data_IF_808690353877
#
_entry.id   IF_808690353877
#
_cell.length_a   1.000
_cell.length_b   1.000
_cell.length_c   1.000
_cell.angle_alpha   90.00
_cell.angle_beta   90.00
_cell.angle_gamma   90.00
#
_symmetry.space_group_name_H-M   'P 1'
#
loop_
_entity.id
_entity.type
_entity.pdbx_description
1 polymer ?
#
# COMPACT_ATOMS: atom_id res chain seq x y z
N UNK A 1 -25.07 -20.77 5.64
CA UNK A 1 -25.26 -19.71 6.52
C UNK A 1 -24.80 -19.20 5.79
N UNK A 2 -25.03 -17.68 5.73
CA UNK A 2 -23.99 -16.38 5.25
C UNK A 2 -23.12 -15.77 6.26
N UNK A 3 -21.52 -15.93 6.55
CA UNK A 3 -20.96 -14.96 6.96
C UNK A 3 -20.98 -13.67 6.85
N UNK A 4 -21.36 -12.52 7.69
CA UNK A 4 -21.32 -11.08 7.77
C UNK A 4 -20.04 -10.92 8.37
N UNK A 5 -18.70 -10.88 7.01
CA UNK A 5 -17.31 -10.77 7.38
C UNK A 5 -17.18 -8.97 7.26
N UNK A 6 -16.44 -7.94 8.13
CA UNK A 6 -15.97 -6.82 7.89
C UNK A 6 -14.96 -6.78 6.99
N UNK A 7 -14.28 -6.04 6.33
CA UNK A 7 -13.22 -6.10 5.14
C UNK A 7 -11.80 -5.39 6.06
N UNK A 8 -10.78 -6.53 6.36
CA UNK A 8 -10.20 -6.04 7.31
C UNK A 8 -8.96 -5.97 5.48
N UNK A 9 -8.46 -5.16 5.46
CA UNK A 9 -7.43 -4.21 4.91
C UNK A 9 -5.90 -5.54 4.57
N UNK A 10 -5.37 -6.39 5.79
CA UNK A 10 -4.95 -7.43 5.09
C UNK A 10 -5.61 -8.81 6.17
N UNK A 11 -6.33 -9.62 5.05
CA UNK A 11 -6.97 -11.08 5.39
C UNK A 11 -6.02 -12.34 4.60
N UNK A 12 -5.12 -12.67 4.97
CA UNK A 12 -4.38 -13.79 4.49
C UNK A 12 -4.79 -14.78 4.82
N UNK A 13 -6.16 -14.98 5.01
CA UNK A 13 -6.84 -16.49 4.69
C UNK A 13 -7.56 -16.53 3.63
N UNK A 14 -7.35 -17.00 2.51
CA UNK A 14 -8.27 -17.90 1.13
C UNK A 14 -9.39 -18.00 1.23
N UNK A 15 -10.17 -17.05 1.91
CA UNK A 15 -11.73 -17.21 2.65
C UNK A 15 -12.47 -17.35 1.31
N UNK A 16 -12.45 -19.26 0.63
CA UNK A 16 -13.04 -19.42 -0.85
C UNK A 16 -13.18 -20.90 -0.18
N UNK A 17 -13.05 -21.62 0.94
CA UNK A 17 -13.31 -22.85 1.17
C UNK A 17 -14.27 -22.90 2.31
N UNK A 18 -15.59 -23.76 1.37
CA UNK A 18 -16.64 -23.74 2.47
C UNK A 18 -16.82 -24.45 4.26
N UNK A 19 -16.58 -23.65 4.55
CA UNK A 19 -16.27 -23.39 6.15
C UNK A 19 -17.85 -24.51 7.10
N UNK A 20 -17.12 -25.01 7.89
CA UNK A 20 -18.39 -25.98 8.62
C UNK A 20 -18.71 -24.97 9.96
N UNK A 21 -19.53 -24.05 10.33
CA UNK A 21 -19.70 -23.01 11.27
C UNK A 21 -20.65 -23.80 12.26
N UNK A 22 -20.44 -24.28 13.83
CA UNK A 22 -20.95 -24.65 14.69
C UNK A 22 -21.94 -23.64 15.56
N UNK A 23 -23.06 -23.64 15.07
CA UNK A 23 -24.03 -22.74 15.81
C UNK A 23 -24.98 -23.18 16.99
N UNK A 24 -24.79 -23.00 17.93
CA UNK A 24 -25.22 -24.03 19.68
C UNK A 24 -24.65 -25.34 19.59
N UNK A 25 -25.57 -26.65 19.42
CA UNK A 25 -25.33 -27.65 18.80
C UNK A 25 -25.00 -28.06 17.84
N UNK A 26 -25.93 -27.37 16.62
CA UNK A 26 -26.06 -27.55 15.60
C UNK A 26 -24.83 -27.21 14.80
N UNK A 27 -24.38 -28.15 13.37
CA UNK A 27 -23.21 -27.58 12.45
C UNK A 27 -24.19 -27.22 11.23
N UNK A 28 -23.47 -25.88 11.07
CA UNK A 28 -23.92 -25.29 9.50
C UNK A 28 -23.25 -25.10 8.48
N UNK A 29 -24.06 -25.57 7.19
CA UNK A 29 -22.70 -25.12 6.05
C UNK A 29 -22.62 -23.64 5.39
N UNK A 30 -21.32 -23.34 5.57
CA UNK A 30 -21.66 -21.64 4.65
C UNK A 30 -21.46 -21.77 3.73
N UNK A 31 -22.30 -21.14 2.85
CA UNK A 31 -22.70 -20.76 1.75
C UNK A 31 -22.51 -19.87 0.76
N UNK A 32 -22.36 -18.67 1.08
CA UNK A 32 -21.62 -17.43 0.92
C UNK A 32 -21.06 -16.79 2.15
N UNK A 33 -20.44 -16.05 2.21
CA UNK A 33 -19.63 -14.71 2.23
C UNK A 33 -20.02 -13.43 2.01
N UNK A 34 -20.50 -12.19 3.01
CA UNK A 34 -20.62 -10.78 2.24
C UNK A 34 -20.35 -10.18 3.54
N UNK A 35 -19.18 -9.17 2.49
CA UNK A 35 -18.77 -7.39 3.10
C UNK A 35 -19.15 -6.39 3.46
N UNK A 36 -21.19 -6.58 2.73
CA UNK A 36 -21.89 -5.45 2.82
C UNK A 36 -21.91 -5.26 4.83
N UNK A 37 -21.79 -3.82 5.17
CA UNK A 37 -21.54 -3.46 6.37
C UNK A 37 -22.99 -3.12 7.08
N UNK A 38 -24.06 -4.02 6.78
CA UNK A 38 -25.07 -4.08 7.70
C UNK A 38 -25.28 -3.49 8.73
N UNK A 39 -24.75 -3.83 9.72
CA UNK A 39 -24.38 -3.70 10.76
C UNK A 39 -23.48 -2.29 11.71
N UNK A 40 -22.43 -2.03 10.71
CA UNK A 40 -21.50 -1.21 10.36
C UNK A 40 -20.36 -1.67 11.62
N UNK A 41 -19.67 -0.87 12.42
CA UNK A 41 -18.84 -1.55 13.78
C UNK A 41 -18.98 -3.05 14.29
N UNK A 42 -20.00 -2.79 14.31
CA UNK A 42 -20.74 -4.04 15.42
C UNK A 42 -20.05 -5.66 14.14
N UNK A 43 -20.64 -5.56 13.12
CA UNK A 43 -19.93 -6.79 12.44
C UNK A 43 -18.19 -6.64 12.53
N UNK A 44 -17.50 -5.79 13.11
CA UNK A 44 -16.03 -5.99 12.60
C UNK A 44 -16.07 -6.76 14.58
N UNK A 45 -16.77 -6.41 15.82
CA UNK A 45 -16.36 -7.47 16.92
C UNK A 45 -17.31 -8.65 17.13
N UNK A 46 -18.70 -8.61 16.39
CA UNK A 46 -19.26 -9.61 16.69
C UNK A 46 -19.35 -10.83 15.24
N UNK A 47 -19.00 -11.84 15.45
CA UNK A 47 -19.42 -12.63 14.41
C UNK A 47 -20.82 -12.80 14.30
N UNK A 48 -21.38 -12.50 13.26
CA UNK A 48 -22.92 -12.55 12.61
C UNK A 48 -22.80 -13.22 11.61
N UNK A 49 -24.15 -13.98 11.36
CA UNK A 49 -24.53 -15.54 10.45
C UNK A 49 -25.66 -14.85 10.10
N UNK A 50 -26.25 -14.36 8.90
CA UNK A 50 -27.46 -14.71 8.07
C UNK A 50 -28.13 -15.91 7.87
N UNK A 51 -29.03 -16.53 8.75
CA UNK A 51 -29.64 -17.87 8.39
C UNK A 51 -31.03 -17.73 7.66
N UNK A 52 -32.06 -18.46 7.27
CA UNK A 52 -32.98 -18.65 7.46
C UNK A 52 -33.91 -18.48 8.13
N UNK A 53 -35.19 -18.04 7.75
CA UNK A 53 -36.33 -17.76 8.66
C UNK A 53 -36.66 -19.25 9.48
N UNK A 54 -36.64 -20.16 8.90
CA UNK A 54 -36.64 -21.51 9.57
C UNK A 54 -35.58 -21.61 10.41
N UNK A 55 -34.55 -21.70 10.22
CA UNK A 55 -33.30 -21.94 10.97
C UNK A 55 -33.54 -20.43 12.37
N UNK A 56 -33.77 -19.91 11.44
CA UNK A 56 -34.09 -18.30 13.02
C UNK A 56 -35.04 -18.79 13.93
N UNK A 57 -36.09 -19.60 13.76
CA UNK A 57 -37.35 -19.58 14.68
C UNK A 57 -36.69 -20.84 15.35
N UNK A 58 -35.98 -22.02 15.00
CA UNK A 58 -35.46 -22.85 15.83
C UNK A 58 -34.26 -22.04 16.81
N UNK A 59 -33.40 -21.33 16.52
CA UNK A 59 -32.17 -20.84 17.48
C UNK A 59 -33.22 -19.66 18.23
N UNK A 60 -34.34 -19.36 17.81
CA UNK A 60 -34.50 -17.85 19.05
C UNK A 60 -34.89 -18.52 20.30
N UNK A 61 -35.18 -19.83 20.61
CA UNK A 61 -35.67 -20.06 22.29
C UNK A 61 -33.87 -20.45 22.21
N UNK A 62 -32.83 -20.43 22.25
CA UNK A 62 -31.45 -20.35 22.39
C UNK A 62 -30.73 -19.15 23.19
N UNK A 63 -31.58 -17.85 22.72
CA UNK A 63 -31.08 -16.31 22.72
C UNK A 63 -31.96 -15.42 23.60
N UNK A 64 -31.26 -14.30 23.04
CA UNK A 64 -32.18 -12.75 23.34
C UNK A 64 -32.33 -12.58 22.43
N UNK A 65 -33.28 -12.42 21.79
CA UNK A 65 -33.82 -11.06 20.58
C UNK A 65 -33.97 -9.98 20.82
N UNK A 66 -33.19 -8.96 19.73
CA UNK A 66 -33.06 -8.15 19.56
C UNK A 66 -33.12 -7.21 18.38
N UNK A 67 -34.05 -6.82 18.33
CA UNK A 67 -34.69 -5.58 16.90
C UNK A 67 -33.28 -4.63 17.03
N UNK A 68 -32.68 -4.18 16.18
CA UNK A 68 -31.39 -3.20 15.60
C UNK A 68 -32.22 -2.52 14.03
N UNK A 69 -32.23 -1.45 14.39
CA UNK A 69 -32.77 -0.66 12.73
C UNK A 69 -31.34 0.03 12.49
N UNK A 70 -30.82 -0.22 11.20
CA UNK A 70 -29.54 0.64 10.90
C UNK A 70 -29.92 1.46 9.56
N UNK A 71 -29.47 2.47 9.77
CA UNK A 71 -29.73 3.07 8.16
C UNK A 71 -28.70 3.67 7.59
N UNK A 72 -28.21 3.67 6.51
CA UNK A 72 -27.14 4.31 6.19
C UNK A 72 -27.49 5.49 5.26
N UNK A 73 -26.50 6.64 5.80
CA UNK A 73 -26.80 8.32 5.03
C UNK A 73 -26.51 7.76 3.55
N UNK A 74 -27.34 8.56 2.48
CA UNK A 74 -27.23 8.56 1.20
C UNK A 74 -25.91 9.68 1.04
N UNK A 75 -25.53 10.32 1.81
CA UNK A 75 -24.39 11.08 1.23
C UNK A 75 -23.69 11.32 2.77
N UNK A 76 -22.04 10.09 2.90
CA UNK A 76 -21.56 10.19 3.75
C UNK A 76 -20.70 11.43 4.00
N UNK A 77 -20.50 12.56 3.56
CA UNK A 77 -19.61 13.74 3.50
C UNK A 77 -20.40 14.52 4.63
N UNK A 78 -21.46 14.59 4.64
CA UNK A 78 -22.53 15.34 4.85
C UNK A 78 -22.81 15.30 6.38
N UNK A 79 -22.15 13.89 6.73
CA UNK A 79 -22.55 13.61 8.31
C UNK A 79 -21.90 14.78 9.49
N UNK A 80 -21.31 15.40 9.27
CA UNK A 80 -21.45 16.84 10.29
C UNK A 80 -22.26 17.49 10.72
N UNK A 81 -23.18 17.80 9.23
CA UNK A 81 -24.45 18.82 9.57
C UNK A 81 -25.44 17.55 9.78
N UNK A 82 -25.68 16.50 9.80
CA UNK A 82 -26.96 15.84 10.04
C UNK A 82 -26.57 15.23 11.51
N UNK A 83 -25.56 15.47 12.17
CA UNK A 83 -25.30 14.80 13.79
C UNK A 83 -26.54 15.46 14.23
N UNK A 84 -26.32 17.20 14.47
CA UNK A 84 -27.39 17.37 15.49
C UNK A 84 -28.79 16.79 15.14
N UNK A 85 -29.30 16.86 13.79
CA UNK A 85 -31.06 16.49 13.60
C UNK A 85 -30.56 14.87 14.37
N UNK A 86 -29.22 13.78 13.72
CA UNK A 86 -29.38 12.58 14.63
C UNK A 86 -30.20 12.44 15.59
N UNK A 87 -28.97 13.21 16.21
CA UNK A 87 -29.12 13.07 18.15
C UNK A 87 -30.57 13.80 18.79
N UNK A 88 -31.13 14.43 17.98
CA UNK A 88 -32.38 15.22 18.11
C UNK A 88 -33.16 13.93 18.46
N UNK A 89 -33.42 13.14 17.18
CA UNK A 89 -34.36 12.10 16.67
C UNK A 89 -34.13 10.99 17.77
N UNK A 90 -32.91 10.61 17.89
CA UNK A 90 -32.28 9.67 18.65
C UNK A 90 -33.19 10.20 20.32
N UNK A 91 -33.31 11.25 20.81
CA UNK A 91 -33.76 11.94 22.00
C UNK A 91 -35.01 11.60 22.08
N UNK A 92 -36.02 11.64 21.09
CA UNK A 92 -37.31 11.35 20.46
C UNK A 92 -37.94 10.24 20.34
N UNK A 93 -37.14 9.47 20.44
CA UNK A 93 -37.42 8.43 20.46
C UNK A 93 -38.13 7.14 21.76
N UNK A 94 -38.46 6.34 21.98
CA UNK A 94 -38.84 5.47 22.41
C UNK A 94 -37.69 5.21 23.88
N UNK A 95 -38.39 5.10 25.18
CA UNK A 95 -37.04 4.96 26.36
C UNK A 95 -36.62 3.82 26.19
N UNK A 96 -34.87 4.08 25.86
CA UNK A 96 -34.21 2.50 26.09
C UNK A 96 -33.81 1.91 24.71
N UNK A 97 -33.24 2.34 22.84
CA UNK A 97 -33.00 1.38 22.31
C UNK A 97 -32.71 2.49 21.29
N UNK A 98 -33.25 3.71 21.12
CA UNK A 98 -32.30 4.08 20.01
C UNK A 98 -31.03 4.66 19.96
N UNK A 99 -30.29 4.14 19.64
CA UNK A 99 -28.64 4.78 19.98
C UNK A 99 -28.48 5.07 18.30
N UNK A 100 -27.73 6.64 17.95
CA UNK A 100 -26.97 6.86 16.69
C UNK A 100 -26.01 6.50 17.21
N UNK A 101 -24.83 5.99 16.57
CA UNK A 101 -23.67 5.43 16.45
C UNK A 101 -23.35 6.23 14.91
N UNK A 102 -22.28 7.12 15.31
CA UNK A 102 -21.50 7.09 14.33
C UNK A 102 -20.02 6.54 14.26
N UNK A 103 -20.06 6.10 13.39
CA UNK A 103 -18.81 5.66 12.99
C UNK A 103 -17.88 6.79 12.31
N UNK A 104 -17.47 7.79 13.42
CA UNK A 104 -16.88 8.30 12.66
C UNK A 104 -15.58 7.16 12.85
N UNK A 105 -14.77 7.49 11.88
CA UNK A 105 -13.32 6.97 11.69
C UNK A 105 -12.77 7.13 12.92
N UNK A 106 -12.98 6.82 14.01
CA UNK A 106 -12.23 6.80 15.24
C UNK A 106 -10.60 6.55 15.07
N UNK A 107 -10.01 8.13 14.92
CA UNK A 107 -8.58 8.15 14.73
C UNK A 107 -7.39 7.03 15.45
N UNK A 108 -7.98 6.07 16.13
CA UNK A 108 -6.80 5.13 15.88
C UNK A 108 -6.44 4.08 14.92
N UNK A 109 -7.58 3.85 13.99
CA UNK A 109 -7.52 3.23 12.70
C UNK A 109 -6.37 3.84 12.00
N UNK A 110 -6.88 5.12 11.56
CA UNK A 110 -6.54 6.06 11.17
C UNK A 110 -4.77 6.58 11.19
N UNK A 111 -4.46 6.54 12.91
CA UNK A 111 -3.38 6.82 13.11
C UNK A 111 -2.19 5.40 12.69
N UNK A 112 -2.78 4.52 13.36
CA UNK A 112 -2.07 3.26 12.64
C UNK A 112 -1.39 3.37 11.23
N UNK A 113 -2.35 3.51 10.25
CA UNK A 113 -2.50 3.85 8.81
C UNK A 113 -1.61 4.91 8.34
N UNK A 114 -1.72 5.70 9.40
CA UNK A 114 -0.72 7.17 8.89
C UNK A 114 0.51 6.90 9.40
N UNK A 115 0.86 6.26 11.12
CA UNK A 115 2.31 5.88 11.21
C UNK A 115 3.13 4.90 10.39
N UNK A 116 2.27 4.12 9.76
CA UNK A 116 3.16 3.13 9.33
C UNK A 116 3.42 3.16 7.82
N UNK A 117 2.37 4.48 7.11
CA UNK A 117 2.80 5.20 6.13
C UNK A 117 3.79 5.77 5.65
N UNK A 118 3.56 6.50 7.19
CA UNK A 118 5.13 7.81 7.30
C UNK A 118 6.54 6.62 7.53
N UNK A 119 6.15 5.80 7.94
CA UNK A 119 7.74 4.93 8.45
C UNK A 119 7.89 3.91 7.16
N UNK A 120 7.00 3.69 6.51
CA UNK A 120 7.30 3.34 4.88
C UNK A 120 7.60 4.15 4.29
N UNK A 121 7.60 5.62 4.20
CA UNK A 121 7.84 6.60 3.12
C UNK A 121 9.42 6.73 3.84
N UNK A 122 9.68 6.94 5.21
CA UNK A 122 11.12 6.90 5.40
C UNK A 122 11.96 6.17 5.70
N UNK A 123 11.40 4.84 5.54
CA UNK A 123 12.46 3.76 4.74
C UNK A 123 12.56 3.82 3.59
N UNK A 124 11.71 4.04 2.70
CA UNK A 124 12.11 4.05 1.79
C UNK A 124 12.55 5.03 0.87
N UNK A 125 12.70 5.89 1.37
CA UNK A 125 13.99 7.76 1.21
C UNK A 125 15.35 6.74 1.65
N UNK A 126 15.24 6.75 2.93
CA UNK A 126 16.74 6.17 3.32
C UNK A 126 17.45 5.27 2.58
N UNK A 127 16.63 3.85 2.66
CA UNK A 127 17.18 3.05 1.94
C UNK A 127 18.11 3.40 0.17
N UNK A 128 17.08 4.09 0.09
CA UNK A 128 17.41 4.83 -1.52
C UNK A 128 18.92 5.86 -1.82
N UNK A 129 18.06 6.44 -0.37
CA UNK A 129 19.68 7.89 -0.01
C UNK A 129 21.17 6.47 -0.04
N UNK A 130 21.10 5.70 0.81
CA UNK A 130 22.19 4.50 1.53
C UNK A 130 22.61 3.90 -0.49
N UNK A 131 21.51 3.44 -0.82
CA UNK A 131 21.85 2.60 -2.35
C UNK A 131 22.60 3.55 -3.34
N UNK A 132 22.06 5.04 -3.39
CA UNK A 132 22.90 5.66 -4.29
C UNK A 132 24.30 6.07 -3.58
N UNK A 133 24.16 6.41 -2.22
CA UNK A 133 25.49 6.50 -1.63
C UNK A 133 26.91 5.49 -2.25
N UNK A 134 26.26 4.39 -2.32
CA UNK A 134 27.11 3.33 -2.38
C UNK A 134 27.61 3.05 -3.82
N UNK A 135 26.44 3.25 -4.93
CA UNK A 135 26.59 4.24 -6.04
C UNK A 135 27.72 5.05 -6.18
N UNK A 136 27.64 6.05 -5.60
CA UNK A 136 28.59 6.83 -5.92
C UNK A 136 29.65 6.87 -5.61
N UNK A 137 29.65 6.51 -4.14
CA UNK A 137 31.31 6.14 -3.68
C UNK A 137 32.18 5.34 -4.66
N UNK A 138 31.30 4.03 -5.46
CA UNK A 138 31.92 3.10 -5.92
C UNK A 138 32.36 3.63 -7.43
N UNK A 139 31.50 4.92 -7.77
CA UNK A 139 32.14 5.23 -9.38
C UNK A 139 33.23 6.68 -8.84
N UNK A 140 33.42 6.93 -7.57
CA UNK A 140 33.96 7.91 -7.45
C UNK A 140 35.28 7.41 -7.21
N UNK A 141 35.34 6.38 -6.69
CA UNK A 141 36.50 5.40 -6.55
C UNK A 141 37.19 4.97 -8.17
N UNK A 142 36.62 4.15 -8.54
CA UNK A 142 36.73 4.06 -10.01
C UNK A 142 37.10 4.73 -11.18
N UNK A 143 36.62 6.14 -10.60
CA UNK A 143 37.27 7.50 -11.24
C UNK A 143 38.20 7.50 -10.97
N UNK A 144 38.35 7.80 -9.73
CA UNK A 144 39.80 8.28 -8.87
C UNK A 144 41.29 7.02 -9.62
N UNK A 145 40.66 5.69 -9.59
CA UNK A 145 42.26 4.57 -10.08
C UNK A 145 41.97 5.34 -11.34
N UNK A 146 40.59 5.07 -12.41
CA UNK A 146 41.21 5.05 -13.77
C UNK A 146 42.10 6.31 -14.12
N UNK A 147 41.82 7.00 -13.41
CA UNK A 147 42.84 8.86 -13.64
C UNK A 147 43.79 8.50 -13.98
N UNK A 148 44.73 7.51 -13.88
CA UNK A 148 46.29 7.27 -14.18
C UNK A 148 46.31 6.92 -15.82
N UNK A 149 45.33 5.69 -15.82
CA UNK A 149 44.57 5.43 -16.65
C UNK A 149 44.68 5.53 -18.07
N UNK A 150 43.91 6.66 -17.37
CA UNK A 150 43.02 7.55 -18.91
C UNK A 150 44.46 8.51 -19.39
N UNK A 151 45.19 9.57 -18.56
CA UNK A 151 46.06 9.97 -18.43
C UNK A 151 47.25 8.96 -19.34
N UNK A 152 47.66 8.05 -19.78
CA UNK A 152 48.39 7.35 -20.32
C UNK A 152 47.83 6.92 -21.72
N UNK A 153 46.17 5.98 -22.13
CA UNK A 153 45.47 6.59 -23.07
C UNK A 153 45.48 7.54 -23.80
N UNK A 154 45.35 9.19 -23.24
CA UNK A 154 45.40 10.30 -23.69
C UNK A 154 46.98 10.39 -24.46
N UNK A 155 47.67 10.23 -23.92
CA UNK A 155 49.43 10.10 -24.43
C UNK A 155 49.71 9.12 -25.37
N UNK A 156 49.10 8.15 -25.89
CA UNK A 156 49.00 7.43 -27.22
C UNK A 156 47.92 7.44 -28.02
N UNK A 157 47.40 8.87 -27.98
CA UNK A 157 46.43 9.37 -29.18
C UNK A 157 45.03 9.15 -29.08
N UNK A 158 44.93 8.49 -28.20
CA UNK A 158 43.17 8.56 -28.23
C UNK A 158 42.45 10.02 -27.56
N UNK A 159 41.19 10.23 -28.20
CA UNK A 159 40.82 11.38 -27.98
C UNK A 159 40.06 11.18 -26.52
N UNK A 160 39.94 12.14 -25.58
CA UNK A 160 39.12 12.39 -24.76
C UNK A 160 37.54 12.48 -24.68
N UNK A 161 37.10 12.47 -25.91
CA UNK A 161 35.74 12.57 -26.17
C UNK A 161 35.55 10.54 -26.19
N UNK A 162 36.32 9.84 -26.90
CA UNK A 162 35.77 8.53 -26.79
C UNK A 162 35.87 7.96 -25.29
N UNK A 163 37.13 8.44 -24.46
CA UNK A 163 37.07 8.24 -23.55
C UNK A 163 36.15 8.64 -22.33
N UNK A 164 35.22 9.96 -22.05
CA UNK A 164 34.35 10.07 -21.56
C UNK A 164 32.69 9.55 -22.07
N UNK A 165 33.02 8.80 -23.20
CA UNK A 165 31.78 8.43 -23.83
C UNK A 165 31.45 7.07 -23.15
N UNK A 166 32.79 6.31 -23.02
CA UNK A 166 32.97 4.96 -22.00
C UNK A 166 32.44 5.25 -20.87
N UNK A 167 33.07 6.06 -20.14
CA UNK A 167 33.05 5.79 -18.69
C UNK A 167 31.43 6.43 -18.46
N UNK A 168 30.87 7.34 -19.07
CA UNK A 168 29.15 7.60 -19.10
C UNK A 168 28.40 6.45 -20.03
N UNK A 169 28.95 5.46 -20.53
CA UNK A 169 28.02 4.80 -20.45
C UNK A 169 28.22 3.10 -19.35
N UNK A 170 29.36 2.80 -18.53
CA UNK A 170 29.48 2.37 -17.50
C UNK A 170 28.75 2.58 -16.59
N UNK A 171 28.87 3.96 -16.20
CA UNK A 171 28.17 4.33 -15.24
C UNK A 171 26.30 4.09 -15.36
N UNK A 172 25.79 4.94 -16.41
CA UNK A 172 24.84 4.36 -16.91
C UNK A 172 23.96 3.13 -16.62
N UNK A 173 24.81 1.99 -16.94
CA UNK A 173 24.77 0.83 -16.92
C UNK A 173 24.90 0.43 -15.69
N UNK A 174 26.05 0.76 -14.53
CA UNK A 174 25.87 0.74 -13.42
C UNK A 174 24.50 1.22 -12.66
N UNK A 175 24.08 1.71 -12.86
CA UNK A 175 22.47 2.71 -12.58
C UNK A 175 21.56 2.16 -12.45
N UNK A 176 21.23 1.67 -14.42
CA UNK A 176 19.84 1.06 -14.90
C UNK A 176 20.05 -0.41 -14.88
N UNK A 177 21.26 -1.24 -14.57
CA UNK A 177 21.10 -2.75 -14.20
C UNK A 177 19.98 -2.94 -12.70
N UNK A 178 20.61 -2.24 -12.13
CA UNK A 178 19.70 -2.60 -10.62
C UNK A 178 18.47 -1.97 -10.58
N UNK A 179 18.14 -0.90 -11.68
CA UNK A 179 16.70 0.13 -11.50
C UNK A 179 15.92 -1.39 -12.02
N UNK A 180 16.68 -1.89 -13.17
CA UNK A 180 15.35 -2.95 -14.34
C UNK A 180 15.25 -3.84 -12.72
N UNK A 181 16.21 -4.79 -12.45
CA UNK A 181 15.99 -5.78 -11.74
C UNK A 181 15.27 -5.65 -10.53
N UNK A 182 14.92 -3.86 -9.97
CA UNK A 182 14.06 -3.83 -9.06
C UNK A 182 12.39 -3.47 -9.47
N UNK A 183 12.83 -2.75 -10.52
CA UNK A 183 10.98 -2.66 -11.42
C UNK A 183 10.87 -3.92 -11.54
N UNK A 184 11.64 -5.55 -11.65
CA UNK A 184 10.78 -6.48 -12.53
C UNK A 184 10.55 -7.46 -10.85
N UNK A 185 11.38 -7.31 -9.48
CA UNK A 185 10.73 -7.70 -8.51
C UNK A 185 9.78 -7.03 -7.93
N UNK A 186 9.41 -6.03 -8.08
CA UNK A 186 8.52 -4.64 -7.21
C UNK A 186 6.76 -5.68 -8.34
N UNK A 187 7.11 -5.45 -9.90
CA UNK A 187 6.42 -6.29 -10.60
C UNK A 187 5.34 -7.04 -10.09
N UNK A 188 6.29 -8.80 -9.41
CA UNK A 188 6.03 -9.37 -8.88
C UNK A 188 5.22 -9.16 -7.35
N UNK A 189 5.77 -8.65 -6.64
CA UNK A 189 5.01 -8.13 -5.06
C UNK A 189 4.02 -7.84 -5.45
N UNK A 190 4.52 -6.45 -6.13
CA UNK A 190 2.40 -6.41 -6.12
C UNK A 190 1.32 -6.76 -7.19
N UNK A 191 1.66 -7.96 -7.77
CA UNK A 191 0.98 -8.57 -8.63
C UNK A 191 0.38 -9.80 -7.58
N UNK A 192 1.36 -10.06 -6.60
CA UNK A 192 0.93 -11.53 -5.45
C UNK A 192 0.43 -10.65 -4.88
N UNK A 193 0.63 -9.10 -4.14
CA UNK A 193 -0.19 -8.56 -2.80
C UNK A 193 -1.72 -8.31 -3.67
N UNK A 194 -1.73 -7.86 -4.77
CA UNK A 194 -2.93 -7.52 -5.56
C UNK A 194 -4.09 -8.68 -5.95
N UNK A 195 -3.31 -9.98 -5.98
CA UNK A 195 -3.85 -11.02 -6.32
C UNK A 195 -4.88 -11.19 -4.70
N UNK A 196 -3.91 -11.27 -3.39
CA UNK A 196 -4.30 -11.50 -2.28
C UNK A 196 -5.41 -10.52 -1.53
N UNK A 197 -5.13 -9.34 -2.39
CA UNK A 197 -6.18 -8.13 -1.96
C UNK A 197 -7.82 -7.68 -2.50
N UNK A 198 -7.69 -9.00 -3.52
CA UNK A 198 -8.39 -8.63 -4.51
C UNK A 198 -8.98 -7.42 -5.25
N UNK A 199 -7.84 -7.25 -5.37
CA UNK A 199 -7.50 -5.24 -6.05
C UNK A 199 -6.61 -4.77 -7.11
N UNK A 200 -7.09 -4.10 -7.87
CA UNK A 200 -6.12 -3.53 -8.95
C UNK A 200 -5.02 -2.93 -8.63
N UNK A 201 -3.84 -3.12 -8.39
CA UNK A 201 -2.58 -2.20 -7.33
C UNK A 201 -2.17 -2.06 -8.58
N UNK A 202 -1.75 -2.94 -9.79
CA UNK A 202 -1.39 -2.29 -10.63
C UNK A 202 -1.16 -0.70 -11.46
N UNK A 203 -1.75 0.00 -11.35
CA UNK A 203 -2.33 1.39 -11.54
C UNK A 203 -1.30 2.04 -10.77
N UNK A 204 -1.21 1.94 -9.39
CA UNK A 204 -0.42 2.36 -8.48
C UNK A 204 0.96 2.28 -8.55
N UNK A 205 1.41 1.10 -9.13
CA UNK A 205 2.64 0.44 -9.25
C UNK A 205 3.47 0.90 -10.39
N UNK A 206 2.24 0.97 -11.34
CA UNK A 206 3.05 2.09 -12.44
C UNK A 206 3.50 2.92 -12.08
N UNK A 207 2.75 4.26 -11.75
CA UNK A 207 3.19 5.53 -11.16
C UNK A 207 4.74 5.46 -10.57
N UNK A 208 4.56 4.32 -8.84
CA UNK A 208 5.30 4.51 -8.68
C UNK A 208 7.05 4.15 -9.30
N UNK A 209 6.94 3.33 -10.29
CA UNK A 209 8.32 2.92 -11.08
C UNK A 209 8.41 3.87 -12.35
N UNK A 210 7.21 4.90 -12.43
CA UNK A 210 7.87 6.42 -13.59
C UNK A 210 8.37 6.86 -12.22
N UNK A 211 7.98 7.12 -11.48
CA UNK A 211 8.21 8.52 -10.23
C UNK A 211 9.83 8.04 -9.81
N UNK A 212 10.25 6.60 -9.62
CA UNK A 212 11.73 6.01 -9.05
C UNK A 212 12.44 6.30 -10.60
N UNK A 213 11.82 5.50 -12.06
CA UNK A 213 12.82 6.13 -12.88
C UNK A 213 13.27 7.20 -13.29
N UNK A 214 12.12 8.25 -13.12
CA UNK A 214 12.57 9.79 -13.15
C UNK A 214 13.58 10.50 -12.20
N UNK A 215 13.64 9.99 -10.59
CA UNK A 215 14.44 10.11 -10.14
C UNK A 215 15.86 9.37 -10.47
N UNK A 216 15.88 8.19 -10.71
CA UNK A 216 16.90 7.46 -11.64
C UNK A 216 17.48 8.38 -12.30
N UNK A 217 16.88 8.90 -12.96
CA UNK A 217 17.02 9.37 -14.49
C UNK A 217 17.71 10.79 -14.49
N UNK A 218 17.47 11.75 -13.23
CA UNK A 218 17.78 12.68 -12.69
C UNK A 218 19.45 12.73 -12.00
N UNK A 219 18.94 11.93 -11.11
CA UNK A 219 20.50 11.11 -10.20
C UNK A 219 21.44 10.84 -11.55
N UNK A 220 21.54 10.38 -12.61
CA UNK A 220 22.51 9.86 -13.62
C UNK A 220 22.28 11.28 -14.72
N UNK A 221 21.67 12.04 -14.89
CA UNK A 221 22.02 13.12 -15.51
C UNK A 221 22.66 14.14 -14.42
N UNK A 222 23.04 14.28 -13.39
CA UNK A 222 23.54 15.10 -12.27
C UNK A 222 24.91 14.39 -12.29
N UNK A 223 24.89 13.11 -12.09
CA UNK A 223 26.44 12.20 -12.30
C UNK A 223 27.16 12.29 -13.73
N UNK A 224 26.41 12.38 -14.17
CA UNK A 224 26.90 12.72 -15.75
C UNK A 224 27.41 13.94 -16.03
N UNK A 225 26.98 14.94 -15.50
CA UNK A 225 27.20 16.52 -15.59
C UNK A 225 28.02 16.57 -14.42
N UNK A 226 28.35 16.08 -13.38
CA UNK A 226 29.33 16.43 -12.43
C UNK A 226 31.05 15.38 -13.20
N UNK A 227 30.67 14.52 -13.92
CA UNK A 227 31.75 13.76 -14.33
C UNK A 227 32.22 14.94 -15.73
N UNK A 228 31.08 15.13 -16.32
CA UNK A 228 31.61 16.41 -17.73
C UNK A 228 32.13 17.47 -16.85
N UNK A 229 31.91 18.26 -15.69
CA UNK A 229 32.45 19.13 -15.17
C UNK A 229 33.66 18.95 -14.60
N UNK A 230 33.91 17.79 -13.61
CA UNK A 230 35.38 17.44 -13.37
C UNK A 230 36.36 17.48 -14.80
N UNK A 231 35.83 16.99 -16.09
CA UNK A 231 36.90 16.80 -16.86
C UNK A 231 37.16 17.76 -17.53
N UNK A 232 36.21 19.02 -18.17
CA UNK A 232 36.06 20.09 -18.39
C UNK A 232 36.30 21.93 -17.89
N UNK A 233 36.72 21.49 -16.44
CA UNK A 233 36.81 22.53 -16.00
C UNK A 233 38.56 22.70 -15.50
N UNK A 234 39.32 21.97 -15.97
CA UNK A 234 40.42 22.38 -16.54
C UNK A 234 40.93 23.31 -17.18
N UNK A 235 40.34 24.14 -17.77
CA UNK A 235 40.38 25.32 -18.89
C UNK A 235 40.17 26.53 -18.66
N UNK A 236 40.30 27.09 -18.11
CA UNK A 236 40.50 28.62 -17.58
C UNK A 236 41.99 28.41 -15.97
#
# INVERSE_FOLDING_TARGET
VVELFHEILFSLVGTNEPATVNIGEKTYEEVDVTTTPYLGKLQTYAEAYIVSDKTFEELKSQGSLIYIYNYRLENPGNIEASKPWLQELAQQGEEGMTGVSYTEDSLNEDSYIRVTYSLCLFMFVTLMLAAGSIIFLKIGNEAYEDRERYEILEKMGISRKTLGKAVRNEICFAYYCPFLLMTISSYFSVRALGEVMQEDLIQINVWSALFVLALFSLICFLSVRGAKRKLFARNG
#
